data_IF_065056064381
#
_entry.id   IF_065056064381
#
_cell.length_a   1.000
_cell.length_b   1.000
_cell.length_c   1.000
_cell.angle_alpha   90.00
_cell.angle_beta   90.00
_cell.angle_gamma   90.00
#
_symmetry.space_group_name_H-M   'P 1'
#
loop_
_entity.id
_entity.type
_entity.pdbx_description
1 polymer ?
#
# COMPACT_ATOMS: atom_id res chain seq x y z
N UNK A 1 27.49 12.78 23.61
CA UNK A 1 26.97 13.10 22.99
C UNK A 1 25.53 14.27 23.53
N UNK A 2 24.95 14.76 23.00
CA UNK A 2 23.87 15.97 23.95
C UNK A 2 22.52 15.61 23.33
N UNK A 3 21.67 15.96 24.32
CA UNK A 3 20.41 15.30 24.25
C UNK A 3 19.74 15.49 22.89
N UNK A 4 19.95 17.00 22.18
CA UNK A 4 19.03 16.89 21.12
C UNK A 4 19.80 16.09 20.37
N UNK A 5 20.91 15.85 20.18
CA UNK A 5 22.07 15.00 18.72
C UNK A 5 21.20 13.59 18.98
N UNK A 6 21.06 13.27 20.34
CA UNK A 6 20.49 11.58 20.39
C UNK A 6 18.71 11.64 19.83
N UNK A 7 18.20 12.82 20.46
CA UNK A 7 16.63 12.66 19.63
C UNK A 7 16.78 13.09 18.64
N UNK A 8 17.59 13.61 17.60
CA UNK A 8 17.55 13.75 16.17
C UNK A 8 18.16 12.29 15.54
N UNK A 9 18.95 11.45 16.06
CA UNK A 9 19.47 10.15 15.49
C UNK A 9 18.33 9.73 15.64
N UNK A 10 17.44 9.45 16.69
CA UNK A 10 16.11 8.30 16.73
C UNK A 10 15.09 8.94 16.21
N UNK A 11 14.76 10.30 15.83
CA UNK A 11 13.67 10.81 14.67
C UNK A 11 14.38 10.21 13.56
N UNK A 12 15.32 10.32 13.07
CA UNK A 12 16.08 9.71 11.62
C UNK A 12 16.00 8.66 11.16
N UNK A 13 16.34 7.93 12.14
CA UNK A 13 16.00 6.20 12.40
C UNK A 13 14.53 6.02 12.61
N UNK A 14 13.58 6.38 12.89
CA UNK A 14 12.11 6.18 12.46
C UNK A 14 12.05 6.55 11.38
N UNK A 15 12.35 7.80 11.05
CA UNK A 15 11.70 7.89 9.79
C UNK A 15 12.06 7.16 8.41
N UNK A 16 13.79 6.55 8.58
CA UNK A 16 13.90 6.02 7.84
C UNK A 16 13.48 4.26 7.90
N UNK A 17 12.75 3.90 8.95
CA UNK A 17 11.89 2.56 9.25
C UNK A 17 10.75 2.84 8.84
N UNK A 18 10.14 3.89 8.86
CA UNK A 18 8.38 4.10 8.39
C UNK A 18 8.82 4.33 6.66
N UNK A 19 9.92 5.16 6.36
CA UNK A 19 9.69 4.44 4.86
C UNK A 19 10.06 3.37 4.27
N UNK A 20 11.44 3.05 4.72
CA UNK A 20 11.09 1.45 4.57
C UNK A 20 9.63 0.18 4.38
N UNK A 21 9.31 0.53 5.29
CA UNK A 21 8.13 -0.22 5.22
C UNK A 21 6.78 0.59 4.85
N UNK A 22 6.47 1.94 4.07
CA UNK A 22 6.11 2.12 3.05
C UNK A 22 6.50 1.78 2.01
N UNK A 23 7.73 1.42 1.09
CA UNK A 23 7.95 1.11 0.15
C UNK A 23 7.39 -0.57 0.17
N UNK A 24 7.66 -1.20 1.02
CA UNK A 24 7.35 -2.44 1.17
C UNK A 24 5.99 -2.78 0.80
N UNK A 25 5.06 -2.04 1.43
CA UNK A 25 4.13 -1.77 1.49
C UNK A 25 3.29 -1.64 0.16
N UNK A 26 3.68 -0.40 -0.41
CA UNK A 26 3.58 -0.64 -1.95
C UNK A 26 3.70 -1.31 -2.82
N UNK A 27 4.94 -2.17 -2.82
CA UNK A 27 5.58 -3.60 -3.10
C UNK A 27 4.39 -4.76 -3.19
N UNK A 28 3.47 -4.95 -2.01
CA UNK A 28 2.68 -5.92 -1.74
C UNK A 28 1.28 -5.51 -2.60
N UNK A 29 0.96 -4.31 -2.40
CA UNK A 29 -0.06 -3.80 -3.33
C UNK A 29 -0.12 -3.62 -4.71
N UNK A 30 1.47 -3.86 -4.93
CA UNK A 30 1.60 -3.93 -6.80
C UNK A 30 1.60 -5.57 -6.98
N UNK A 31 1.69 -6.05 -6.28
CA UNK A 31 1.77 -7.99 -6.24
C UNK A 31 0.56 -8.46 -6.27
N UNK A 32 -0.55 -7.72 -4.99
CA UNK A 32 -1.47 -8.07 -5.51
C UNK A 32 -2.22 -7.60 -6.34
N UNK A 33 -2.18 -6.65 -6.89
CA UNK A 33 -2.97 -5.75 -7.83
C UNK A 33 -2.78 -6.98 -9.22
N UNK A 34 -1.15 -7.43 -9.65
CA UNK A 34 -1.22 -7.51 -10.69
C UNK A 34 -1.46 -9.03 -10.61
N UNK A 35 -1.28 -9.47 -9.13
CA UNK A 35 -2.43 -11.10 -9.27
C UNK A 35 -3.92 -11.10 -9.47
N UNK A 36 -4.45 -9.98 -9.25
CA UNK A 36 -5.72 -9.99 -9.53
C UNK A 36 -6.55 -9.99 -10.55
N UNK A 37 -5.47 -8.79 -11.51
CA UNK A 37 -5.78 -8.64 -12.73
C UNK A 37 -5.52 -10.25 -13.65
N UNK A 38 -3.86 -10.93 -13.11
CA UNK A 38 -4.09 -11.85 -13.87
C UNK A 38 -5.13 -12.98 -13.71
N UNK A 39 -5.88 -13.00 -13.14
CA UNK A 39 -6.81 -13.73 -12.24
C UNK A 39 -8.06 -13.27 -13.34
N UNK A 40 -8.24 -12.22 -13.57
CA UNK A 40 -9.41 -11.67 -14.39
C UNK A 40 -9.20 -11.46 -15.34
N UNK A 41 -7.89 -11.57 -16.17
CA UNK A 41 -7.60 -11.81 -17.93
C UNK A 41 -7.41 -9.98 -18.00
N UNK A 42 -6.96 -9.31 -17.06
CA UNK A 42 -7.06 -8.05 -17.68
C UNK A 42 -5.48 -7.67 -17.25
N UNK A 43 -5.21 -6.03 -18.14
CA UNK A 43 -4.07 -5.87 -17.53
C UNK A 43 -3.93 -4.72 -16.34
N UNK A 44 -2.97 -5.36 -15.72
CA UNK A 44 -2.48 -3.87 -14.30
C UNK A 44 -1.65 -3.05 -15.17
N UNK A 45 -1.99 -1.69 -14.71
CA UNK A 45 -1.15 -0.53 -14.90
C UNK A 45 -0.20 -0.40 -13.43
N UNK A 46 1.52 -0.90 -13.91
CA UNK A 46 1.77 -0.73 -12.83
C UNK A 46 2.08 0.95 -11.95
N UNK A 47 2.53 1.72 -13.15
CA UNK A 47 2.81 2.89 -12.48
C UNK A 47 1.58 3.90 -12.30
N UNK A 48 0.43 3.21 -12.62
CA UNK A 48 -0.88 4.19 -11.52
C UNK A 48 -1.17 3.62 -10.39
N UNK A 49 -0.42 2.78 -9.55
CA UNK A 49 -0.58 2.25 -7.85
C UNK A 49 -0.13 3.78 -7.24
N UNK A 50 -1.01 4.30 -6.32
CA UNK A 50 -1.15 4.99 -5.67
C UNK A 50 -1.53 5.20 -4.33
N UNK A 51 -1.07 5.96 -3.37
CA UNK A 51 -1.78 5.49 -1.78
C UNK A 51 -2.17 6.66 -1.76
N UNK A 52 -3.68 6.32 -1.29
CA UNK A 52 -4.78 7.73 -1.14
C UNK A 52 -5.10 7.94 0.07
N UNK A 53 -5.01 6.97 1.67
CA UNK A 53 -5.35 7.22 2.48
C UNK A 53 -4.82 6.33 3.39
N UNK A 54 -4.16 6.86 4.70
CA UNK A 54 -3.44 6.49 5.33
C UNK A 54 -4.09 6.60 7.42
N UNK A 55 -4.56 5.60 7.82
CA UNK A 55 -5.21 5.56 9.20
C UNK A 55 -4.37 4.20 10.11
N UNK A 56 -4.45 5.07 11.40
CA UNK A 56 -4.30 3.92 12.40
C UNK A 56 -5.77 3.33 12.92
N UNK A 57 -5.71 2.38 12.80
CA UNK A 57 -6.71 0.71 12.97
C UNK A 57 -6.25 0.00 14.20
N UNK A 58 -7.38 -0.56 14.65
CA UNK A 58 -6.96 -1.74 15.30
C UNK A 58 -7.46 -3.08 14.84
N UNK A 59 -6.31 -3.86 14.55
CA UNK A 59 -6.56 -5.64 13.72
C UNK A 59 -7.76 -6.25 14.94
N UNK A 60 -7.46 -7.88 14.44
CA UNK A 60 -8.51 -8.38 15.21
C UNK A 60 -8.31 -8.98 16.57
N UNK A 61 -6.16 -8.92 16.82
CA UNK A 61 -5.70 -9.00 18.06
C UNK A 61 -5.64 -7.84 18.85
N UNK A 62 -6.44 -6.40 18.51
CA UNK A 62 -6.47 -5.34 19.18
C UNK A 62 -4.71 -4.82 19.08
N UNK A 63 -4.57 -5.31 18.21
CA UNK A 63 -2.92 -4.59 17.91
C UNK A 63 -3.30 -3.31 16.84
N UNK A 64 -2.84 -1.80 17.09
CA UNK A 64 -3.05 -0.75 16.28
C UNK A 64 -2.07 -1.09 15.17
N UNK A 65 -2.45 -1.28 13.69
CA UNK A 65 -1.70 -1.36 12.77
C UNK A 65 -1.98 -0.28 12.11
N UNK A 66 -1.53 -0.29 10.67
CA UNK A 66 -1.55 0.84 9.57
C UNK A 66 -2.69 0.49 8.47
N UNK A 67 -3.51 0.70 8.26
CA UNK A 67 -4.78 0.63 7.01
C UNK A 67 -4.19 1.62 6.08
N UNK A 68 -3.79 1.25 4.73
CA UNK A 68 -3.17 1.82 3.72
C UNK A 68 -4.01 1.26 2.28
N UNK A 69 -4.77 2.65 2.00
CA UNK A 69 -5.87 2.40 1.17
C UNK A 69 -4.70 2.81 -0.36
N UNK A 70 -5.08 1.90 -1.74
CA UNK A 70 -4.07 2.02 -2.65
C UNK A 70 -5.30 2.18 -3.62
N UNK A 71 -4.94 3.22 -4.78
CA UNK A 71 -6.11 3.30 -6.10
C UNK A 71 -5.09 2.61 -7.27
N UNK A 72 -5.36 1.80 -8.19
CA UNK A 72 -4.56 1.18 -9.18
C UNK A 72 -5.37 1.70 -10.36
N UNK A 73 -5.11 1.57 -11.72
CA UNK A 73 -5.70 1.00 -13.02
C UNK A 73 -5.60 -0.16 -13.45
N UNK A 74 -6.33 -0.36 -14.20
CA UNK A 74 -6.05 -1.50 -15.39
C UNK A 74 -6.93 -1.75 -16.29
N UNK A 75 -6.37 -2.40 -17.31
CA UNK A 75 -7.38 -2.69 -18.47
C UNK A 75 -7.89 -3.30 -18.93
N UNK A 76 -8.49 -3.56 -19.69
CA UNK A 76 -9.77 -4.73 -20.08
C UNK A 76 -9.13 -5.02 -21.76
N UNK A 77 -9.29 -4.02 -22.60
CA UNK A 77 -8.73 -4.19 -23.83
C UNK A 77 -7.19 -3.42 -24.29
N UNK A 78 -6.78 -3.07 -23.55
CA UNK A 78 -5.45 -1.90 -23.28
C UNK A 78 -5.69 -0.75 -23.64
N UNK A 79 -6.78 -0.05 -24.02
CA UNK A 79 -7.57 0.88 -24.59
C UNK A 79 -8.50 2.08 -23.59
N UNK A 80 -8.75 0.64 -22.62
CA UNK A 80 -9.77 1.35 -21.05
C UNK A 80 -8.71 1.57 -20.34
N UNK A 81 -9.77 2.40 -20.21
CA UNK A 81 -8.69 2.67 -17.81
C UNK A 81 -10.15 2.39 -16.86
N UNK A 82 -10.18 1.66 -15.88
CA UNK A 82 -10.43 1.27 -14.83
C UNK A 82 -9.96 0.88 -13.87
N UNK A 83 -10.97 1.88 -12.69
CA UNK A 83 -10.12 1.86 -11.17
C UNK A 83 -10.17 0.86 -9.82
N UNK A 84 -9.10 0.17 -9.47
CA UNK A 84 -9.45 -1.08 -8.79
C UNK A 84 -8.74 0.00 -7.28
N UNK A 85 -8.97 -0.40 -6.53
CA UNK A 85 -8.84 -0.42 -5.05
C UNK A 85 -7.96 -1.13 -3.56
N UNK A 86 -7.11 -1.40 -3.58
CA UNK A 86 -6.73 -2.07 -2.53
C UNK A 86 -6.39 -1.56 -1.22
N UNK A 87 -6.80 -2.39 -0.36
CA UNK A 87 -6.40 -2.02 1.47
C UNK A 87 -5.88 -2.98 1.90
N UNK A 88 -4.48 -2.14 2.71
CA UNK A 88 -3.89 -3.01 3.39
C UNK A 88 -4.07 -2.74 4.91
N UNK A 89 -4.34 -4.22 5.51
CA UNK A 89 -3.92 -3.95 6.90
C UNK A 89 -2.46 -4.09 7.40
N UNK A 90 -1.83 -3.31 7.52
CA UNK A 90 -0.42 -3.78 8.19
C UNK A 90 0.79 -4.37 6.55
N UNK A 91 0.89 -5.40 6.72
CA UNK A 91 1.31 -6.01 5.20
C UNK A 91 0.51 -7.11 4.91
N UNK A 92 -0.94 -7.03 5.41
CA UNK A 92 -2.08 -8.33 4.61
C UNK A 92 -2.40 -7.33 4.03
N UNK A 93 -3.17 -8.08 2.97
CA UNK A 93 -4.05 -7.48 2.05
C UNK A 93 -5.63 -7.53 2.77
N UNK A 94 -6.15 -6.80 3.21
CA UNK A 94 -7.48 -6.95 3.60
C UNK A 94 -8.41 -7.05 2.92
N UNK A 95 -8.52 -5.91 1.65
CA UNK A 95 -9.43 -6.41 0.36
C UNK A 95 -9.29 -5.80 -1.12
N UNK A 96 -9.56 -5.81 -1.99
CA UNK A 96 -9.27 -6.17 -2.98
C UNK A 96 -10.57 -5.92 -3.51
N UNK A 97 -11.24 -4.37 -4.89
CA UNK A 97 -11.83 -4.07 -5.13
C UNK A 97 -11.69 -3.85 -6.67
N UNK A 98 -12.50 -4.04 -7.84
CA UNK A 98 -11.99 -3.93 -9.36
C UNK A 98 -13.32 -3.44 -9.75
N UNK A 99 -13.66 -2.35 -10.14
CA UNK A 99 -14.48 -1.73 -11.18
C UNK A 99 -14.15 -2.51 -12.16
N UNK A 100 -15.51 -2.47 -12.86
CA UNK A 100 -15.67 -2.79 -14.20
C UNK A 100 -15.47 -1.89 -14.93
#
# INVERSE_FOLDING_TARGET
MDVISVVFLILLAALGWFWFNSLRALEIARKAGKRACNKANVQFLDDTVAGTALTLVRDRSGRRVLRRTYRFEFSETGNTRLEGQLILLGDRVESLTMEP
#
